data_IF_694330917970
#
_entry.id   IF_694330917970
#
_cell.length_a   1.000
_cell.length_b   1.000
_cell.length_c   1.000
_cell.angle_alpha   90.00
_cell.angle_beta   90.00
_cell.angle_gamma   90.00
#
_symmetry.space_group_name_H-M   'P 1'
#
loop_
_entity.id
_entity.type
_entity.pdbx_description
1 polymer ?
#
# COMPACT_ATOMS: atom_id res chain seq x y z
N UNK A 1 -9.70 1.23 14.81
CA UNK A 1 -9.04 1.59 13.50
C UNK A 1 -10.61 1.71 12.56
N UNK A 2 -11.12 2.57 11.90
CA UNK A 2 -12.29 2.38 11.29
C UNK A 2 -11.48 1.56 10.06
N UNK A 3 -12.30 0.57 9.93
CA UNK A 3 -11.80 -0.75 8.92
C UNK A 3 -12.73 0.39 7.72
N UNK A 4 -12.02 1.23 7.12
CA UNK A 4 -12.49 1.67 5.13
C UNK A 4 -12.70 0.31 4.76
N UNK A 5 -13.63 0.73 4.02
CA UNK A 5 -13.99 -0.40 2.86
C UNK A 5 -13.34 -0.07 1.85
N UNK A 6 -12.72 -0.66 0.76
CA UNK A 6 -11.85 -0.67 -0.39
C UNK A 6 -12.19 0.30 -1.61
N UNK A 7 -13.76 0.95 -1.53
CA UNK A 7 -14.36 1.65 -1.90
C UNK A 7 -13.62 3.43 -1.27
N UNK A 8 -13.71 3.26 -0.03
CA UNK A 8 -13.29 4.66 0.31
C UNK A 8 -11.68 4.90 0.78
N UNK A 9 -11.25 3.82 0.60
CA UNK A 9 -9.75 3.62 0.08
C UNK A 9 -9.44 4.27 -1.44
N UNK A 10 -9.97 4.05 -2.38
CA UNK A 10 -9.60 4.12 -3.16
C UNK A 10 -10.24 5.55 -3.51
N UNK A 11 -11.44 6.31 -3.36
CA UNK A 11 -11.91 7.42 -3.10
C UNK A 11 -10.47 8.70 -2.26
N UNK A 12 -10.31 8.02 -1.35
CA UNK A 12 -9.36 8.54 -0.59
C UNK A 12 -7.97 8.99 -1.11
N UNK A 13 -7.70 8.02 -2.20
CA UNK A 13 -6.42 8.57 -2.91
C UNK A 13 -6.41 8.35 -4.45
N UNK A 14 -7.73 8.86 -4.44
CA UNK A 14 -8.00 9.01 -6.26
C UNK A 14 -7.44 7.89 -7.39
N UNK A 15 -8.10 6.73 -6.51
CA UNK A 15 -7.00 5.19 -6.98
C UNK A 15 -8.32 4.37 -8.03
N UNK A 16 -7.90 4.84 -9.30
CA UNK A 16 -8.53 3.41 -9.98
C UNK A 16 -8.32 1.95 -9.68
N UNK A 17 -9.13 1.14 -9.18
CA UNK A 17 -8.96 -0.49 -9.54
C UNK A 17 -8.39 -0.99 -10.60
N UNK A 18 -7.36 -2.09 -10.42
CA UNK A 18 -7.00 -2.76 -11.74
C UNK A 18 -7.76 -4.20 -11.89
N UNK A 19 -8.38 -4.54 -10.21
CA UNK A 19 -8.77 -5.74 -10.51
C UNK A 19 -8.35 -7.10 -10.37
N UNK A 20 -7.07 -6.88 -10.09
CA UNK A 20 -5.87 -7.79 -10.12
C UNK A 20 -4.55 -7.28 -8.94
N UNK A 21 -4.20 -8.34 -8.44
CA UNK A 21 -3.23 -7.89 -7.55
C UNK A 21 -1.57 -6.64 -8.17
N UNK A 22 -1.16 -6.17 -7.58
CA UNK A 22 -0.35 -5.24 -8.24
C UNK A 22 1.20 -6.27 -7.83
N UNK A 23 1.61 -5.84 -9.12
CA UNK A 23 3.62 -6.36 -8.96
C UNK A 23 4.22 -5.22 -8.35
N UNK A 24 5.84 -5.93 -8.02
CA UNK A 24 6.73 -4.57 -7.50
C UNK A 24 6.89 -3.31 -7.66
N UNK A 25 6.90 -3.19 -8.95
CA UNK A 25 6.94 -1.82 -9.60
C UNK A 25 5.68 -0.81 -9.73
N UNK A 26 4.27 -1.52 -9.54
CA UNK A 26 3.35 -0.96 -9.77
C UNK A 26 3.05 -0.68 -8.40
N UNK A 27 3.63 -1.45 -7.06
CA UNK A 27 3.11 -1.18 -5.50
C UNK A 27 4.16 -0.24 -5.07
N UNK A 28 5.34 -0.25 -6.04
CA UNK A 28 6.53 0.68 -5.47
C UNK A 28 6.44 2.36 -6.56
N UNK A 29 5.68 2.12 -7.44
CA UNK A 29 4.86 3.66 -7.74
C UNK A 29 3.62 4.25 -7.32
N UNK A 30 3.48 3.15 -7.06
CA UNK A 30 1.43 3.85 -6.28
C UNK A 30 2.34 4.28 -4.79
N UNK A 31 3.29 3.99 -4.01
CA UNK A 31 3.32 4.60 -2.52
C UNK A 31 4.35 5.52 -2.99
N UNK A 32 5.21 5.49 -3.69
CA UNK A 32 6.18 6.53 -4.18
C UNK A 32 7.80 6.48 -3.85
N UNK A 33 8.22 5.01 -3.36
CA UNK A 33 9.29 4.78 -3.56
C UNK A 33 10.41 4.03 -4.62
N UNK A 34 11.76 3.90 -4.98
CA UNK A 34 12.46 2.76 -5.58
C UNK A 34 11.66 1.35 -5.10
N UNK A 35 11.71 0.34 -5.87
CA UNK A 35 11.85 -1.30 -6.19
C UNK A 35 12.24 -1.94 -4.78
N UNK A 36 13.45 -1.60 -4.54
CA UNK A 36 14.65 -1.96 -3.85
C UNK A 36 14.38 -1.47 -2.79
N UNK A 37 13.63 -0.31 -2.52
CA UNK A 37 13.25 0.33 -1.03
C UNK A 37 12.40 -0.76 -0.45
N UNK A 38 11.29 -0.95 -1.46
CA UNK A 38 9.61 -1.81 -1.32
C UNK A 38 10.22 -3.41 -0.84
N UNK A 39 11.66 -3.83 -1.46
CA UNK A 39 12.14 -4.98 -1.04
C UNK A 39 12.47 -4.96 -0.07
N UNK A 40 13.43 -4.01 0.26
CA UNK A 40 13.85 -4.09 1.49
C UNK A 40 12.90 -3.77 3.38
N UNK A 41 11.81 -3.02 2.84
CA UNK A 41 10.71 -3.36 3.62
C UNK A 41 10.17 -4.73 3.85
N UNK A 42 10.10 -5.52 3.01
CA UNK A 42 9.79 -7.09 3.28
C UNK A 42 10.85 -7.47 4.50
N UNK A 43 12.18 -7.65 4.17
CA UNK A 43 13.57 -7.79 4.79
C UNK A 43 13.65 -7.21 6.43
N UNK A 44 13.09 -6.14 6.08
CA UNK A 44 12.63 -4.98 7.67
C UNK A 44 11.50 -5.68 8.60
N UNK A 45 11.14 -6.42 7.72
CA UNK A 45 9.51 -6.53 8.53
C UNK A 45 8.31 -5.68 8.92
N UNK A 46 8.19 -4.20 7.90
CA UNK A 46 7.32 -3.49 7.67
C UNK A 46 6.15 -4.29 7.58
N UNK A 47 5.24 -4.09 7.76
CA UNK A 47 3.76 -4.31 7.57
C UNK A 47 2.61 -4.91 6.61
N UNK A 48 3.40 -4.37 5.02
CA UNK A 48 3.03 -4.34 4.14
C UNK A 48 2.70 -5.90 3.80
N UNK A 49 1.88 -6.36 3.28
CA UNK A 49 1.16 -7.44 3.32
C UNK A 49 1.13 -7.62 1.79
N UNK A 50 1.82 -9.03 1.84
CA UNK A 50 1.93 -9.44 0.45
C UNK A 50 1.88 -10.90 0.19
N UNK A 51 1.43 -11.38 -1.35
CA UNK A 51 1.36 -12.77 -1.53
C UNK A 51 2.96 -13.30 -1.77
N UNK A 52 3.27 -14.30 -1.26
CA UNK A 52 4.26 -14.88 -2.21
C UNK A 52 4.08 -16.56 -2.43
N UNK A 53 3.77 -16.74 -3.32
CA UNK A 53 4.13 -18.33 -3.69
C UNK A 53 4.89 -19.39 -3.61
N UNK A 54 4.83 -20.30 -2.49
CA UNK A 54 6.05 -21.10 -2.25
C UNK A 54 6.90 -21.45 -3.56
N UNK A 55 8.21 -21.67 -3.05
CA UNK A 55 8.66 -21.86 -4.14
C UNK A 55 9.25 -21.20 -5.31
N UNK A 56 8.85 -19.81 -5.00
CA UNK A 56 8.75 -18.67 -6.26
C UNK A 56 9.52 -17.88 -5.95
N UNK A 57 9.91 -16.73 -6.92
CA UNK A 57 10.13 -15.52 -6.68
C UNK A 57 9.04 -14.31 -6.97
N UNK A 58 8.30 -14.75 -7.10
CA UNK A 58 7.23 -14.05 -7.08
C UNK A 58 6.57 -13.14 -6.09
N UNK A 59 6.37 -11.73 -5.95
CA UNK A 59 5.57 -11.24 -4.86
C UNK A 59 4.34 -10.67 -5.58
N UNK A 60 3.45 -10.16 -4.72
CA UNK A 60 2.41 -9.33 -5.41
C UNK A 60 1.43 -9.25 -4.20
N UNK A 61 1.04 -7.76 -4.59
CA UNK A 61 0.27 -6.77 -3.58
C UNK A 61 -0.96 -6.98 -3.56
N UNK A 62 -1.83 -6.69 -2.89
CA UNK A 62 -3.73 -6.56 -2.68
C UNK A 62 -3.56 -5.14 -2.77
N UNK A 63 -4.36 -4.98 -4.11
CA UNK A 63 -4.69 -2.97 -4.08
C UNK A 63 -5.19 -2.40 -2.44
N UNK A 64 -6.29 -3.50 -2.17
CA UNK A 64 -6.87 -2.98 -0.55
C UNK A 64 -5.35 -2.69 0.30
N UNK A 65 -4.83 -3.84 0.53
CA UNK A 65 -3.61 -3.78 1.49
C UNK A 65 -2.73 -2.58 1.84
N UNK A 66 -2.58 -2.11 0.19
CA UNK A 66 -1.82 -0.98 0.32
C UNK A 66 -2.18 0.04 0.33
N UNK A 67 -3.56 0.51 -0.02
CA UNK A 67 -4.46 1.84 0.22
C UNK A 67 -4.41 1.67 1.64
N UNK A 68 -4.74 0.55 2.57
CA UNK A 68 -4.88 0.36 3.58
C UNK A 68 -3.36 0.75 4.21
N UNK A 69 -2.72 0.35 4.11
CA UNK A 69 -1.19 0.56 4.62
C UNK A 69 -1.02 2.21 4.67
N UNK A 70 -1.31 2.66 3.38
CA UNK A 70 -0.94 4.14 3.10
C UNK A 70 -1.86 4.83 3.75
N UNK A 71 -2.78 4.72 4.32
CA UNK A 71 -4.03 4.88 4.76
C UNK A 71 -3.83 5.23 6.65
N UNK A 72 -2.78 4.49 6.89
CA UNK A 72 -2.09 4.12 8.43
C UNK A 72 -1.64 5.33 8.76
N UNK A 73 -0.15 6.32 7.41
CA UNK A 73 0.18 6.94 7.22
C UNK A 73 -1.06 8.24 7.16
N UNK A 74 -1.86 8.11 7.20
CA UNK A 74 -2.85 9.75 7.25
C UNK A 74 -3.20 10.44 8.37
N UNK A 75 -2.29 9.59 9.85
CA UNK A 75 -2.52 9.90 11.01
C UNK A 75 -1.71 10.71 11.35
N UNK A 76 -0.27 10.58 10.41
CA UNK A 76 0.98 11.91 10.69
C UNK A 76 0.80 12.68 9.82
N UNK A 77 -0.54 13.14 8.54
CA UNK A 77 -0.98 13.92 7.44
C UNK A 77 -0.99 15.28 8.76
N UNK A 78 0.20 16.06 8.32
CA UNK A 78 -0.21 17.51 8.66
C UNK A 78 -0.85 18.73 8.35
N UNK A 79 -1.82 18.18 7.52
CA UNK A 79 -2.79 18.70 6.73
C UNK A 79 -4.23 19.29 7.54
N UNK A 80 -4.13 18.14 8.69
CA UNK A 80 -5.29 18.34 9.64
C UNK A 80 -4.54 19.13 10.76
N UNK A 81 -3.62 19.27 11.31
CA UNK A 81 -3.06 19.89 12.34
C UNK A 81 -2.43 21.89 12.20
N UNK A 82 -3.34 21.99 10.59
CA UNK A 82 -3.45 23.41 10.55
C UNK A 82 -4.70 23.93 11.25
N UNK A 83 -5.71 22.77 11.06
CA UNK A 83 -7.25 23.42 10.92
C UNK A 83 -8.10 23.46 12.41
N UNK A 84 -6.95 23.11 13.46
CA UNK A 84 -7.29 23.43 14.61
C UNK A 84 -6.90 24.55 16.07
#
# INVERSE_FOLDING_TARGET
MSDLSFEQLCELFNYTPKGRPLDPKECAKLIGVSVDTLEGYRGRGIPLRHFAPPGTRIVRYAERDVLAWLATGARYSTSEQIAA
#
